data_IF_508186840209
#
_entry.id   IF_508186840209
#
_cell.length_a   1.000
_cell.length_b   1.000
_cell.length_c   1.000
_cell.angle_alpha   90.00
_cell.angle_beta   90.00
_cell.angle_gamma   90.00
#
_symmetry.space_group_name_H-M   'P 1'
#
loop_
_entity.id
_entity.type
_entity.pdbx_description
1 polymer ?
#
# COMPACT_ATOMS: atom_id res chain seq x y z
N UNK A 1 5.48 -10.81 17.12
CA UNK A 1 6.62 -10.71 16.35
C UNK A 1 7.89 -10.22 16.95
N UNK A 2 8.62 -10.36 15.79
CA UNK A 2 10.02 -9.78 16.86
C UNK A 2 10.80 -9.46 15.80
N UNK A 3 11.41 -8.37 15.62
CA UNK A 3 12.64 -7.78 14.90
C UNK A 3 13.70 -8.01 15.21
N UNK A 4 14.49 -8.84 14.34
CA UNK A 4 15.69 -8.99 14.89
C UNK A 4 17.20 -8.62 13.75
N UNK A 5 18.22 -8.25 13.99
CA UNK A 5 19.35 -8.48 13.49
C UNK A 5 19.77 -9.29 12.61
N UNK A 6 20.20 -8.94 11.34
CA UNK A 6 21.13 -10.61 10.94
C UNK A 6 21.97 -10.38 10.34
N UNK A 7 22.49 -9.05 9.69
CA UNK A 7 23.52 -8.74 9.56
C UNK A 7 23.70 -6.80 9.34
N UNK A 8 24.88 -6.64 8.88
CA UNK A 8 24.93 -5.09 8.58
C UNK A 8 24.38 -4.59 7.77
N UNK A 9 24.04 -3.21 7.54
CA UNK A 9 23.24 -2.32 6.52
C UNK A 9 23.60 -0.83 6.46
N UNK A 10 24.35 -0.41 5.68
CA UNK A 10 24.89 0.57 5.77
C UNK A 10 25.25 1.08 7.09
N UNK A 11 24.68 1.89 8.09
CA UNK A 11 24.95 2.54 9.29
C UNK A 11 24.26 1.70 10.51
N UNK A 12 23.53 0.48 10.23
CA UNK A 12 23.13 -0.61 11.44
C UNK A 12 24.15 -1.31 11.09
N UNK A 13 24.61 -1.24 12.45
CA UNK A 13 25.58 -2.56 12.32
C UNK A 13 25.23 -3.39 13.54
N UNK A 14 24.68 -2.95 14.57
CA UNK A 14 23.90 -4.09 15.02
C UNK A 14 22.96 -3.49 16.23
N UNK A 15 21.80 -4.19 16.73
CA UNK A 15 21.12 -3.81 17.67
C UNK A 15 20.41 -5.47 18.45
N UNK A 16 19.90 -5.13 19.50
CA UNK A 16 19.05 -6.05 20.49
C UNK A 16 17.90 -6.46 19.64
N UNK A 17 17.41 -7.56 19.65
CA UNK A 17 15.93 -7.86 18.83
C UNK A 17 15.14 -7.23 20.32
N UNK A 18 14.10 -6.89 19.61
CA UNK A 18 12.90 -6.25 20.05
C UNK A 18 11.87 -6.47 19.62
N UNK A 19 10.75 -6.70 21.23
CA UNK A 19 9.67 -7.57 20.56
C UNK A 19 8.69 -6.41 19.74
N UNK A 20 7.41 -6.44 18.53
CA UNK A 20 7.04 -5.91 17.68
C UNK A 20 5.51 -6.30 18.87
N UNK A 21 4.29 -5.39 18.95
CA UNK A 21 2.90 -5.07 18.76
C UNK A 21 2.61 -5.34 17.32
N UNK A 22 1.52 -5.56 17.30
CA UNK A 22 0.46 -5.67 16.35
C UNK A 22 0.76 -4.38 15.46
N UNK A 23 0.69 -3.12 16.65
CA UNK A 23 0.45 -1.82 15.76
C UNK A 23 2.03 -1.11 16.74
N UNK A 24 2.98 -0.76 16.10
CA UNK A 24 4.00 -0.02 16.25
C UNK A 24 4.45 0.71 15.24
N UNK A 25 4.47 1.82 16.27
CA UNK A 25 5.15 3.50 15.69
C UNK A 25 6.37 3.31 15.76
N UNK A 26 7.30 3.53 14.06
CA UNK A 26 8.59 4.16 14.39
C UNK A 26 8.58 5.90 14.12
N UNK A 27 9.05 5.97 15.26
CA UNK A 27 9.66 7.76 15.59
C UNK A 27 11.28 8.20 15.68
N UNK A 28 11.82 9.57 15.46
CA UNK A 28 12.54 9.88 15.65
C UNK A 28 12.89 11.10 14.50
N UNK A 29 14.12 11.62 14.95
CA UNK A 29 14.62 12.45 14.26
C UNK A 29 14.92 12.49 12.79
N UNK A 30 15.15 13.63 12.28
CA UNK A 30 15.66 13.15 10.84
C UNK A 30 16.92 12.72 10.33
N UNK A 31 17.35 11.89 9.97
CA UNK A 31 18.55 11.10 9.77
C UNK A 31 19.04 9.73 10.67
N UNK A 32 17.80 9.48 11.96
CA UNK A 32 18.14 8.90 12.87
C UNK A 32 17.91 7.26 12.04
N UNK A 33 18.15 7.14 10.56
CA UNK A 33 17.89 6.17 10.16
C UNK A 33 16.70 5.01 10.32
N UNK A 34 15.50 5.71 10.48
CA UNK A 34 14.31 5.23 9.85
C UNK A 34 13.32 4.78 8.59
N UNK A 35 14.05 5.61 7.92
CA UNK A 35 14.36 4.38 6.32
C UNK A 35 14.59 3.84 5.86
N UNK A 36 16.15 3.83 6.69
CA UNK A 36 17.08 3.07 6.45
C UNK A 36 17.00 1.59 7.17
N UNK A 37 16.40 1.63 8.72
CA UNK A 37 15.71 0.52 8.95
C UNK A 37 14.25 0.00 8.32
N UNK A 38 13.86 0.06 7.37
CA UNK A 38 12.47 0.02 6.28
C UNK A 38 13.46 -0.77 5.46
N UNK A 39 14.18 -0.34 4.95
CA UNK A 39 15.16 -0.82 3.73
C UNK A 39 15.81 -1.73 4.05
N UNK A 40 16.79 -1.99 5.32
CA UNK A 40 17.13 -3.43 5.90
C UNK A 40 16.27 -4.27 6.44
N UNK A 41 15.00 -4.18 6.79
CA UNK A 41 14.01 -5.06 6.27
C UNK A 41 13.77 -5.43 5.05
N UNK A 42 13.15 -4.84 4.31
CA UNK A 42 13.41 -5.37 2.46
C UNK A 42 14.36 -5.75 2.24
N UNK A 43 15.77 -5.32 2.30
CA UNK A 43 16.44 -6.11 1.96
C UNK A 43 17.20 -7.74 2.89
N UNK A 44 15.96 -8.02 3.69
CA UNK A 44 16.52 -8.62 4.88
C UNK A 44 17.37 -9.26 5.49
N UNK A 45 18.34 -7.71 5.86
CA UNK A 45 19.32 -7.81 6.67
C UNK A 45 18.89 -7.40 8.05
N UNK A 46 17.40 -7.17 7.76
CA UNK A 46 16.44 -7.00 9.39
C UNK A 46 15.19 -8.15 8.97
N UNK A 47 15.10 -9.16 10.23
CA UNK A 47 13.89 -9.93 10.06
C UNK A 47 12.67 -9.88 11.25
N UNK A 48 11.41 -9.43 10.55
CA UNK A 48 10.66 -9.47 11.04
C UNK A 48 9.96 -11.31 11.51
N UNK A 49 10.36 -11.76 12.52
CA UNK A 49 10.33 -13.33 13.36
C UNK A 49 8.72 -13.13 13.46
N UNK A 50 7.74 -14.63 12.52
CA UNK A 50 6.47 -14.48 12.83
C UNK A 50 5.78 -13.67 11.80
N UNK A 51 6.35 -13.38 10.44
CA UNK A 51 6.03 -13.02 9.54
C UNK A 51 6.01 -13.04 8.59
N UNK A 52 4.74 -14.42 7.21
CA UNK A 52 5.19 -14.39 6.16
C UNK A 52 5.23 -13.88 5.41
N UNK A 53 4.60 -12.73 5.17
CA UNK A 53 4.62 -11.48 4.13
C UNK A 53 4.77 -10.81 4.17
N UNK A 54 5.94 -9.75 4.23
CA UNK A 54 6.39 -8.42 4.00
C UNK A 54 5.39 -7.50 3.35
N UNK A 55 5.09 -6.65 3.23
CA UNK A 55 4.48 -5.43 2.54
C UNK A 55 5.14 -4.48 3.16
N UNK A 56 6.04 -3.60 2.38
CA UNK A 56 6.40 -2.22 2.49
C UNK A 56 5.98 -1.34 1.44
N UNK A 57 5.04 -0.29 2.07
CA UNK A 57 4.38 0.35 1.14
C UNK A 57 5.42 2.20 1.58
N UNK A 58 5.14 2.72 0.68
CA UNK A 58 6.09 4.36 0.75
C UNK A 58 4.81 4.96 0.50
N UNK A 59 4.44 6.18 1.55
CA UNK A 59 3.47 6.90 1.34
C UNK A 59 4.24 8.51 0.98
N UNK A 60 3.60 8.93 -0.15
CA UNK A 60 4.17 10.90 -0.56
C UNK A 60 3.26 11.60 -0.08
N UNK A 61 3.85 12.58 0.79
CA UNK A 61 2.91 13.77 1.32
C UNK A 61 2.66 14.53 0.20
N UNK A 62 3.53 14.71 -0.20
CA UNK A 62 4.07 15.89 -1.01
C UNK A 62 2.64 15.75 -2.53
N UNK A 63 2.66 13.84 -3.15
CA UNK A 63 1.89 13.94 -4.24
C UNK A 63 0.44 13.13 -3.72
N UNK A 64 0.47 12.49 -2.55
CA UNK A 64 -0.82 11.70 -2.25
C UNK A 64 -0.77 10.47 -2.83
N UNK A 65 0.37 9.78 -3.12
CA UNK A 65 0.67 8.73 -3.81
C UNK A 65 1.10 7.60 -3.04
N UNK A 66 0.93 6.22 -3.45
CA UNK A 66 1.75 5.19 -2.31
C UNK A 66 1.89 4.96 -3.66
N UNK A 67 3.87 4.39 -3.50
CA UNK A 67 4.28 3.64 -4.73
C UNK A 67 4.25 2.57 -5.38
N UNK A 68 3.14 1.57 -4.80
CA UNK A 68 2.49 0.35 -5.22
C UNK A 68 1.13 0.79 -5.62
N UNK A 69 0.64 2.41 -6.03
CA UNK A 69 -0.03 1.88 -7.06
C UNK A 69 0.40 2.20 -8.29
N UNK A 70 -0.54 1.29 -9.27
CA UNK A 70 -0.52 1.79 -10.32
C UNK A 70 -0.58 3.15 -11.02
N UNK A 71 0.40 3.63 -11.76
CA UNK A 71 0.50 4.83 -12.19
C UNK A 71 -0.91 5.13 -12.99
N UNK A 72 -1.62 5.74 -12.38
CA UNK A 72 -2.92 6.13 -13.12
C UNK A 72 -2.97 7.01 -14.71
N UNK A 73 -2.93 6.54 -15.56
CA UNK A 73 -2.95 7.30 -16.48
C UNK A 73 -4.13 7.71 -16.72
N UNK A 74 -4.22 9.26 -16.99
CA UNK A 74 -5.35 10.03 -16.96
C UNK A 74 -6.25 9.35 -18.45
N UNK A 75 -5.36 8.42 -19.47
CA UNK A 75 -6.23 8.00 -20.17
C UNK A 75 -7.15 6.58 -19.80
N UNK A 76 -6.38 5.84 -19.00
CA UNK A 76 -7.00 5.12 -18.45
C UNK A 76 -8.34 5.20 -17.28
N UNK A 77 -7.88 6.52 -17.27
CA UNK A 77 -8.98 6.74 -15.85
C UNK A 77 -10.00 7.37 -16.57
N UNK A 78 -10.00 7.86 -18.24
CA UNK A 78 -11.39 8.37 -19.04
C UNK A 78 -11.87 7.14 -20.02
N UNK A 79 -10.93 5.99 -20.59
CA UNK A 79 -11.42 4.73 -20.80
C UNK A 79 -12.32 4.27 -19.61
N UNK A 80 -11.97 3.62 -18.42
CA UNK A 80 -12.52 3.28 -17.10
C UNK A 80 -14.17 3.80 -17.30
N UNK A 81 -14.00 5.26 -17.13
CA UNK A 81 -15.31 5.65 -17.04
C UNK A 81 -16.12 5.35 -18.60
N UNK A 82 -15.59 5.25 -19.72
CA UNK A 82 -16.41 5.55 -21.12
C UNK A 82 -17.02 3.83 -20.87
N UNK A 83 -16.19 3.43 -19.71
CA UNK A 83 -16.68 1.74 -20.11
C UNK A 83 -17.86 1.66 -18.99
N UNK A 84 -17.81 2.02 -18.10
CA UNK A 84 -18.48 1.73 -17.02
C UNK A 84 -19.84 2.43 -17.38
N UNK A 85 -20.00 3.76 -17.80
CA UNK A 85 -21.24 4.35 -18.70
C UNK A 85 -21.73 3.51 -20.00
N UNK A 86 -20.71 2.94 -20.28
CA UNK A 86 -21.66 2.07 -21.87
C UNK A 86 -22.17 0.81 -20.98
N UNK A 87 -21.65 0.13 -19.61
CA UNK A 87 -21.50 -0.79 -19.51
C UNK A 87 -23.43 -0.41 -18.38
N UNK A 88 -23.58 0.64 -18.11
CA UNK A 88 -24.86 1.61 -17.09
C UNK A 88 -26.15 1.31 -18.33
N UNK A 89 -25.35 1.92 -19.36
CA UNK A 89 -26.59 2.18 -20.43
C UNK A 89 -27.19 1.17 -20.94
N UNK A 90 -26.22 0.13 -21.14
CA UNK A 90 -26.61 -1.21 -21.70
C UNK A 90 -27.82 -2.06 -21.20
N UNK A 91 -26.60 -2.25 -20.00
CA UNK A 91 -27.12 -3.42 -19.20
C UNK A 91 -28.04 -3.02 -17.84
N UNK A 92 -27.95 -1.97 -17.40
CA UNK A 92 -28.27 -0.93 -15.98
C UNK A 92 -29.68 -0.69 -16.32
N UNK A 93 -29.45 0.78 -17.37
CA UNK A 93 -30.40 1.60 -17.92
C UNK A 93 -32.08 0.95 -18.25
N UNK A 94 -31.79 -0.19 -18.98
CA UNK A 94 -33.07 -0.46 -19.60
C UNK A 94 -33.91 -1.33 -18.39
N UNK A 95 -33.30 -2.33 -17.30
CA UNK A 95 -34.46 -2.83 -16.41
C UNK A 95 -34.63 -1.48 -15.37
N UNK A 96 -34.12 -0.81 -15.43
CA UNK A 96 -35.05 0.56 -14.69
C UNK A 96 -35.63 0.84 -15.06
N UNK A 97 -35.66 1.19 -16.43
CA UNK A 97 -36.80 1.61 -17.15
C UNK A 97 -37.71 0.79 -17.31
N UNK A 98 -37.80 -0.80 -17.00
CA UNK A 98 -39.18 -1.73 -17.53
C UNK A 98 -39.74 -1.67 -15.74
N UNK A 99 -38.80 -1.29 -14.70
CA UNK A 99 -39.44 -1.33 -13.63
C UNK A 99 -40.13 -0.55 -13.10
N UNK A 100 -40.19 0.53 -13.97
CA UNK A 100 -41.01 2.17 -14.11
C UNK A 100 -42.17 2.14 -14.49
N UNK A 101 -42.28 1.51 -15.71
CA UNK A 101 -43.11 1.39 -16.35
C UNK A 101 -44.33 -0.03 -15.55
N UNK A 102 -43.90 -1.29 -15.29
CA UNK A 102 -44.86 -1.73 -14.63
C UNK A 102 -45.14 -1.55 -12.98
N UNK A 103 -45.07 -0.56 -12.68
CA UNK A 103 -45.19 0.08 -11.34
C UNK A 103 -46.15 1.42 -11.90
N UNK A 104 -46.78 1.42 -12.99
CA UNK A 104 -48.25 2.17 -13.16
C UNK A 104 -49.39 1.11 -14.06
#
# INVERSE_FOLDING_TARGET
MKLEFRQEYLSITTFNPVELESLTVLTGVNGSGKSQLLDAIANKSVAITECDSLNIVHFNYETFKLENESSFNAQSISTEKENAWSYFTENIKPSLTSWKTNLR
#
